data_IF_349781277602
#
_entry.id   IF_349781277602
#
_cell.length_a   1.000
_cell.length_b   1.000
_cell.length_c   1.000
_cell.angle_alpha   90.00
_cell.angle_beta   90.00
_cell.angle_gamma   90.00
#
_symmetry.space_group_name_H-M   'P 1'
#
loop_
_entity.id
_entity.type
_entity.pdbx_description
1 polymer ?
#
# COMPACT_ATOMS: atom_id res chain seq x y z
N UNK A 1 5.11 -6.18 11.69
CA UNK A 1 4.28 -6.04 10.76
C UNK A 1 3.07 -7.13 10.84
N UNK A 2 2.44 -6.11 10.03
CA UNK A 2 0.69 -6.11 9.88
C UNK A 2 0.45 -6.69 8.50
N UNK A 3 1.22 -6.60 7.93
CA UNK A 3 0.83 -6.55 5.98
C UNK A 3 2.31 -6.88 5.36
N UNK A 4 1.81 -7.90 4.03
CA UNK A 4 2.99 -7.93 3.10
C UNK A 4 2.11 -7.46 1.68
N UNK A 5 3.23 -6.50 1.33
CA UNK A 5 3.17 -6.24 -0.14
C UNK A 5 3.65 -6.99 -1.34
N UNK A 6 3.31 -6.94 -1.96
CA UNK A 6 3.79 -7.48 -3.16
C UNK A 6 3.27 -6.64 -4.60
N UNK A 7 3.80 -6.66 -5.62
CA UNK A 7 5.52 -6.96 -5.59
C UNK A 7 6.24 -5.73 -5.37
N UNK A 8 7.38 -5.74 -4.94
CA UNK A 8 8.55 -4.46 -4.58
C UNK A 8 8.74 -3.57 -5.48
N UNK A 9 8.30 -4.05 -6.96
CA UNK A 9 8.71 -3.65 -8.06
C UNK A 9 7.50 -3.53 -9.18
N UNK A 10 6.80 -2.47 -9.13
CA UNK A 10 5.00 -2.62 -9.58
C UNK A 10 4.83 -1.59 -10.86
N UNK A 11 3.94 -2.69 -11.61
CA UNK A 11 3.59 -1.38 -12.84
C UNK A 11 2.28 -0.80 -12.63
N UNK A 12 1.19 -1.23 -12.64
CA UNK A 12 0.03 -1.09 -12.00
C UNK A 12 -0.72 -1.40 -10.89
N UNK A 13 -0.11 -2.05 -10.25
CA UNK A 13 -1.05 -2.44 -9.09
C UNK A 13 -0.51 -3.34 -8.10
N UNK A 14 -0.87 -2.74 -6.88
CA UNK A 14 -0.03 -3.70 -5.69
C UNK A 14 -0.82 -4.51 -4.96
N UNK A 15 -0.46 -5.78 -4.29
CA UNK A 15 -1.16 -6.89 -3.50
C UNK A 15 -1.00 -6.80 -2.19
N UNK A 16 -2.12 -6.36 -0.97
CA UNK A 16 -2.13 -6.29 0.02
C UNK A 16 -2.13 -7.93 0.51
N UNK A 17 -1.57 -8.60 1.33
CA UNK A 17 -1.80 -9.61 2.40
C UNK A 17 -1.93 -8.84 3.97
N UNK A 18 -2.79 -9.17 4.27
CA UNK A 18 -3.07 -8.56 5.58
C UNK A 18 -3.24 -9.40 6.42
N UNK A 19 -3.04 -9.21 7.89
CA UNK A 19 -3.18 -9.49 8.95
C UNK A 19 -4.07 -9.53 9.78
N UNK A 20 -5.22 -10.23 9.72
CA UNK A 20 -6.64 -9.84 9.94
C UNK A 20 -6.40 -9.41 11.68
N UNK A 21 -6.72 -8.33 11.86
CA UNK A 21 -6.96 -7.54 13.10
C UNK A 21 -8.50 -6.81 13.15
N UNK A 22 -9.35 -7.05 14.09
CA UNK A 22 -10.82 -7.15 13.51
C UNK A 22 -11.03 -5.58 14.32
N UNK A 23 -11.82 -4.72 13.50
CA UNK A 23 -11.90 -3.62 13.72
C UNK A 23 -11.67 -2.65 13.26
N UNK A 24 -10.59 -2.47 12.68
CA UNK A 24 -10.20 -0.60 12.69
C UNK A 24 -9.71 -1.19 11.00
N UNK A 25 -10.00 0.56 10.15
CA UNK A 25 -9.49 0.71 8.63
C UNK A 25 -8.00 0.29 8.74
N UNK A 26 -7.53 -0.04 7.50
CA UNK A 26 -6.56 -0.04 6.92
C UNK A 26 -6.25 1.20 5.81
N UNK A 27 -5.34 1.63 5.98
CA UNK A 27 -4.70 2.83 5.18
C UNK A 27 -3.62 2.83 4.44
N UNK A 28 -2.97 3.14 3.21
CA UNK A 28 -2.25 2.88 2.61
C UNK A 28 -1.72 4.56 1.77
N UNK A 29 -0.49 4.93 2.12
CA UNK A 29 -0.45 6.22 1.33
C UNK A 29 0.60 6.04 0.43
N UNK A 30 0.62 6.33 -0.77
CA UNK A 30 2.18 6.36 -1.54
C UNK A 30 2.73 7.62 -1.83
N UNK A 31 3.95 7.55 -1.72
CA UNK A 31 4.35 8.89 -1.60
C UNK A 31 6.13 8.75 -2.45
N UNK A 32 6.04 9.96 -3.46
CA UNK A 32 7.49 9.93 -4.32
C UNK A 32 8.66 10.17 -3.79
N UNK A 33 9.69 10.17 -3.82
CA UNK A 33 11.05 10.35 -3.13
C UNK A 33 11.44 11.96 -2.80
N UNK A 34 10.64 12.85 -3.02
CA UNK A 34 10.32 14.04 -2.39
C UNK A 34 9.36 14.09 -1.26
N UNK A 35 8.88 12.55 -0.80
CA UNK A 35 7.80 13.23 -0.03
C UNK A 35 6.42 13.19 0.03
N UNK A 36 6.08 13.84 -1.35
CA UNK A 36 4.94 14.26 -1.78
C UNK A 36 3.87 13.17 -2.03
N UNK A 37 2.71 13.41 -1.24
CA UNK A 37 1.25 12.14 -1.33
C UNK A 37 1.28 12.01 -2.67
N UNK A 38 1.48 11.20 -3.36
CA UNK A 38 0.83 10.81 -5.08
C UNK A 38 -0.74 9.95 -5.07
N UNK A 39 -0.99 8.95 -4.17
CA UNK A 39 -1.91 8.10 -4.18
C UNK A 39 -2.19 7.58 -2.45
N UNK A 40 -3.58 7.87 -2.15
CA UNK A 40 -4.18 6.99 -0.95
C UNK A 40 -5.04 5.98 -1.51
N UNK A 41 -5.10 4.82 -0.17
CA UNK A 41 -5.71 3.95 -0.31
C UNK A 41 -6.74 3.82 1.32
N UNK A 42 -7.81 3.39 1.37
CA UNK A 42 -8.87 3.04 2.62
C UNK A 42 -9.57 1.96 2.28
N UNK A 43 -9.47 1.43 3.40
CA UNK A 43 -10.20 -0.13 3.16
C UNK A 43 -10.90 -0.42 4.71
N UNK A 44 -11.93 -0.32 4.75
CA UNK A 44 -12.81 -1.29 6.22
C UNK A 44 -11.93 -2.90 6.39
N UNK A 45 -11.71 -3.00 7.70
CA UNK A 45 -11.17 -4.04 8.05
C UNK A 45 -12.78 -4.95 8.63
N UNK A 46 -12.45 -6.46 8.69
CA UNK A 46 -11.87 -7.16 7.93
C UNK A 46 -12.24 -7.05 6.26
N UNK A 47 -10.86 -7.32 5.55
CA UNK A 47 -11.34 -7.55 4.63
C UNK A 47 -11.25 -8.84 3.83
N UNK A 48 -11.98 -9.41 2.73
CA UNK A 48 -12.19 -10.71 2.07
C UNK A 48 -11.21 -11.56 1.72
N UNK A 49 -11.05 -12.85 2.27
CA UNK A 49 -9.69 -13.34 2.17
C UNK A 49 -8.24 -12.31 2.19
N UNK A 50 -8.36 -11.45 3.42
CA UNK A 50 -6.99 -10.77 4.16
C UNK A 50 -6.64 -10.83 3.29
N UNK A 51 -7.14 -10.08 1.67
CA UNK A 51 -6.30 -10.20 0.60
C UNK A 51 -6.64 -8.40 -0.18
N UNK A 52 -5.86 -7.46 -0.48
CA UNK A 52 -6.59 -6.06 -1.02
C UNK A 52 -5.60 -6.02 -2.02
N UNK A 53 -6.43 -5.75 -3.27
CA UNK A 53 -5.52 -5.32 -4.26
C UNK A 53 -5.69 -3.84 -4.67
N UNK A 54 -4.53 -2.84 -4.64
CA UNK A 54 -4.85 -1.47 -5.03
C UNK A 54 -4.13 -1.38 -6.59
N UNK A 55 -5.55 -1.11 -7.35
CA UNK A 55 -4.94 -0.82 -8.80
C UNK A 55 -5.26 0.50 -9.15
N UNK A 56 -4.78 0.49 -10.81
CA UNK A 56 -4.74 2.54 -11.22
C UNK A 56 -3.45 3.22 -10.67
N UNK A 57 -2.82 2.26 -10.70
CA UNK A 57 -1.10 2.85 -10.43
C UNK A 57 -0.35 3.18 -11.67
N UNK A 58 -0.62 3.11 -13.07
CA UNK A 58 -0.07 2.75 -14.03
C UNK A 58 -0.01 4.25 -14.47
N UNK A 59 -0.75 5.26 -14.23
CA UNK A 59 -0.70 7.02 -14.48
C UNK A 59 0.72 7.26 -13.83
N UNK A 60 0.99 6.99 -12.66
CA UNK A 60 2.41 7.24 -11.82
C UNK A 60 3.70 6.94 -13.23
N UNK A 61 4.02 8.07 -12.72
CA UNK A 61 5.86 8.44 -13.16
C UNK A 61 6.29 7.24 -12.52
N UNK A 62 7.44 6.39 -13.71
CA UNK A 62 8.23 5.30 -12.79
C UNK A 62 9.45 6.20 -12.15
N UNK A 63 10.23 5.53 -10.44
CA UNK A 63 11.05 6.08 -9.81
C UNK A 63 10.74 5.19 -8.74
N UNK A 64 11.38 5.52 -7.44
CA UNK A 64 11.02 4.78 -6.42
C UNK A 64 10.06 5.66 -5.36
N UNK A 65 9.53 5.27 -4.59
CA UNK A 65 8.42 5.13 -4.01
C UNK A 65 8.53 4.73 -2.74
N UNK A 66 7.51 5.68 -1.29
CA UNK A 66 7.56 5.30 -0.32
C UNK A 66 5.88 4.90 0.35
N UNK A 67 6.20 3.87 0.46
CA UNK A 67 4.52 3.25 0.99
C UNK A 67 4.69 3.42 2.51
N UNK A 68 3.42 4.00 3.04
CA UNK A 68 3.28 4.05 4.52
C UNK A 68 2.26 3.38 4.20
N UNK A 69 1.94 2.71 5.72
CA UNK A 69 0.68 1.61 5.81
C UNK A 69 0.40 1.59 7.22
N UNK A 70 -1.01 1.72 7.37
CA UNK A 70 -0.83 2.15 9.05
C UNK A 70 -2.75 0.99 9.21
N UNK A 71 -2.81 0.97 10.38
CA UNK A 71 -3.59 0.04 10.59
C UNK A 71 -4.00 -0.03 12.40
N UNK A 72 -4.87 0.83 12.77
CA UNK A 72 -5.80 1.39 13.93
C UNK A 72 -3.74 1.90 14.40
N UNK A 73 -2.82 1.22 15.31
CA UNK A 73 -2.00 2.29 16.31
C UNK A 73 -0.20 1.42 15.58
N UNK A 74 -0.65 0.56 14.42
CA UNK A 74 0.41 -0.08 13.98
C UNK A 74 0.43 0.76 12.56
N UNK A 75 1.98 1.10 12.14
CA UNK A 75 2.12 1.76 10.96
C UNK A 75 3.36 1.09 10.73
N UNK A 76 3.93 0.63 9.31
CA UNK A 76 4.46 0.29 8.57
C UNK A 76 4.95 1.17 7.25
N UNK A 77 6.27 0.93 7.32
CA UNK A 77 6.98 1.95 6.18
C UNK A 77 8.06 1.06 4.73
N UNK A 78 7.69 1.02 3.63
CA UNK A 78 8.52 0.18 2.39
C UNK A 78 9.28 1.21 1.23
N UNK A 79 10.07 0.58 0.39
CA UNK A 79 10.36 1.78 -0.28
C UNK A 79 9.68 0.57 -1.49
N UNK A 80 9.44 1.10 -2.35
CA UNK A 80 9.15 0.35 -3.51
C UNK A 80 9.48 1.15 -5.12
N UNK A 81 9.48 0.57 -5.92
CA UNK A 81 9.93 0.93 -7.57
C UNK A 81 8.87 0.86 -8.45
N UNK A 82 8.57 1.70 -9.16
CA UNK A 82 7.27 1.90 -9.91
C UNK A 82 8.13 1.81 -11.69
N UNK A 83 7.69 1.10 -12.64
CA UNK A 83 8.30 0.45 -13.41
C UNK A 83 6.95 0.42 -14.43
N UNK A 84 7.91 0.70 -15.88
CA UNK A 84 6.74 1.44 -16.72
C UNK A 84 6.44 -0.25 -17.48
#
# INVERSE_FOLDING_TARGET
MFAKVKPTVFIDSLKFELMAQGGTSFKAILKDDKGCVCSTLEAPMPVKDNELVWRGLNNLPYGVYTLELTQGNDEMKMRLVKRV
#
